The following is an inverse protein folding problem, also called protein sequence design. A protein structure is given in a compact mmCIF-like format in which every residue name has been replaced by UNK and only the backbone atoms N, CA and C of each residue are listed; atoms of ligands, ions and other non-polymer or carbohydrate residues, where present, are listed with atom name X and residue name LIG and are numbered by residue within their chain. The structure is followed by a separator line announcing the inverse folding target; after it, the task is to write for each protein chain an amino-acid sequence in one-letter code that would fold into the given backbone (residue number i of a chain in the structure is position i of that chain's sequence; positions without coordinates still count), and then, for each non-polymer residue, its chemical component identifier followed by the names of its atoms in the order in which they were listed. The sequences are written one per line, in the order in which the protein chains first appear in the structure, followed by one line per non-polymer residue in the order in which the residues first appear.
data_IF_815565588242
#
_entry.id   IF_815565588242
#
_cell.length_a   1.000
_cell.length_b   1.000
_cell.length_c   1.000
_cell.angle_alpha   90.00
_cell.angle_beta   90.00
_cell.angle_gamma   90.00
#
_symmetry.space_group_name_H-M   'P 1'
#
loop_
_entity.id
_entity.type
_entity.pdbx_description
1 polymer ?
#
# COMPACT_ATOMS: atom_id res chain seq x y z
N UNK A 1 4.02 14.21 24.63
CA UNK A 1 4.94 14.92 23.71
C UNK A 1 5.26 14.29 22.59
N UNK A 2 5.18 15.00 21.61
CA UNK A 2 5.35 14.21 20.09
C UNK A 2 6.92 13.81 20.29
N UNK A 3 7.69 13.18 20.58
CA UNK A 3 9.02 12.42 20.22
C UNK A 3 9.27 12.63 18.74
N UNK A 4 10.49 13.81 18.20
CA UNK A 4 11.52 12.64 17.17
C UNK A 4 12.34 11.72 17.39
N UNK A 5 11.98 10.64 16.57
CA UNK A 5 12.95 9.20 16.23
C UNK A 5 13.40 9.08 15.41
N UNK A 6 13.62 10.37 14.65
CA UNK A 6 14.10 10.19 12.84
C UNK A 6 15.38 9.67 13.09
N UNK A 7 15.59 8.46 12.00
CA UNK A 7 16.88 7.84 11.67
C UNK A 7 17.75 8.46 10.61
N UNK A 8 19.06 8.19 10.52
CA UNK A 8 20.02 8.63 9.79
C UNK A 8 20.67 7.61 9.12
N UNK A 9 20.13 7.19 7.73
CA UNK A 9 21.15 6.54 7.05
C UNK A 9 22.53 7.00 6.44
N UNK A 10 23.57 6.52 6.09
CA UNK A 10 24.81 6.99 4.95
C UNK A 10 24.00 6.61 3.65
N UNK A 11 24.25 7.51 2.75
CA UNK A 11 24.48 7.36 1.53
C UNK A 11 25.52 6.14 0.96
N UNK A 12 25.69 5.70 -0.23
CA UNK A 12 26.92 5.21 -0.76
C UNK A 12 27.79 6.13 -0.60
N UNK A 13 27.91 7.29 -0.95
CA UNK A 13 28.95 8.58 -0.82
C UNK A 13 29.24 9.14 0.45
N UNK A 14 28.40 8.97 1.33
CA UNK A 14 28.75 8.55 2.76
C UNK A 14 27.69 10.15 3.35
N UNK A 15 26.99 10.29 2.64
CA UNK A 15 25.91 11.96 2.71
C UNK A 15 24.51 11.29 3.68
N UNK A 16 24.16 12.16 5.25
CA UNK A 16 23.59 11.73 5.57
C UNK A 16 21.93 11.77 5.25
N UNK A 17 21.38 10.84 4.70
CA UNK A 17 20.02 10.61 4.76
C UNK A 17 18.77 10.28 5.59
N UNK A 18 18.10 11.42 6.10
CA UNK A 18 17.38 11.14 7.10
C UNK A 18 15.97 10.55 6.63
N UNK A 19 15.56 9.62 7.27
CA UNK A 19 14.01 9.07 7.69
C UNK A 19 13.45 9.69 8.74
N UNK A 20 12.45 10.21 8.75
CA UNK A 20 11.62 11.36 9.63
C UNK A 20 10.79 10.46 10.04
N UNK A 21 11.01 10.74 11.45
CA UNK A 21 9.68 9.61 12.37
C UNK A 21 9.49 10.69 13.55
N UNK A 22 7.95 10.08 13.84
CA UNK A 22 7.39 10.63 15.31
C UNK A 22 6.95 9.36 16.19
N UNK A 23 6.90 9.43 16.84
CA UNK A 23 6.40 8.73 18.28
C UNK A 23 5.29 9.75 19.35
N UNK A 24 4.83 8.94 19.49
CA UNK A 24 3.91 9.13 20.53
C UNK A 24 3.55 8.02 21.80
N UNK A 25 4.02 8.33 22.55
CA UNK A 25 3.85 7.46 23.73
C UNK A 25 2.29 7.78 24.53
N UNK A 26 1.48 6.79 24.69
CA UNK A 26 0.45 6.34 25.78
C UNK A 26 0.46 6.11 27.30
N UNK A 27 -0.45 6.40 28.01
CA UNK A 27 -0.33 6.14 28.92
C UNK A 27 -0.49 5.13 30.07
N UNK A 28 -0.16 3.89 28.88
CA UNK A 28 -0.04 1.82 29.21
C UNK A 28 -1.16 1.61 28.65
N UNK A 29 -0.99 0.01 28.41
CA UNK A 29 -1.76 -1.16 28.38
C UNK A 29 -2.56 -1.13 26.58
N UNK A 30 -2.43 0.05 25.82
CA UNK A 30 -2.87 -0.50 24.61
C UNK A 30 -1.87 -0.65 23.72
N UNK A 31 -1.81 -1.58 22.44
CA UNK A 31 -0.66 -1.98 21.78
C UNK A 31 -0.22 -1.10 20.92
N UNK A 32 1.21 -1.02 20.70
CA UNK A 32 2.20 -0.59 19.43
C UNK A 32 1.34 -0.45 17.89
N UNK A 33 1.88 0.98 17.08
CA UNK A 33 1.10 0.88 16.03
C UNK A 33 2.04 2.10 15.45
N UNK A 34 2.53 0.82 14.06
CA UNK A 34 3.29 1.79 13.31
C UNK A 34 2.62 2.29 11.54
N UNK A 35 2.48 3.19 11.28
CA UNK A 35 1.89 3.84 10.40
C UNK A 35 3.32 4.54 9.35
N UNK A 36 3.01 4.23 8.27
CA UNK A 36 3.88 4.59 7.31
C UNK A 36 3.31 4.75 5.88
N UNK A 37 3.62 5.39 5.28
CA UNK A 37 3.86 6.10 3.62
C UNK A 37 4.58 6.85 3.03
N UNK A 38 4.54 6.43 1.64
CA UNK A 38 5.79 6.38 0.53
C UNK A 38 6.97 5.83 0.60
N UNK A 39 6.83 4.38 0.81
CA UNK A 39 7.94 3.31 0.18
C UNK A 39 8.15 3.60 -0.91
N UNK A 40 7.20 3.39 -1.98
CA UNK A 40 6.95 3.94 -3.39
C UNK A 40 6.74 5.64 -3.25
N UNK A 41 7.57 6.05 -4.11
CA UNK A 41 7.73 7.55 -2.76
C UNK A 41 7.14 9.02 -4.40
N UNK A 42 7.15 8.03 -5.39
CA UNK A 42 5.51 8.72 -6.07
C UNK A 42 3.77 8.48 -5.75
N UNK A 43 4.03 8.10 -4.66
CA UNK A 43 2.77 7.20 -4.34
C UNK A 43 2.48 8.52 -2.89
N UNK A 44 2.04 9.87 -3.00
CA UNK A 44 2.01 10.80 -2.18
C UNK A 44 0.74 10.98 -0.96
N UNK A 45 -0.48 10.32 -1.37
CA UNK A 45 -1.59 10.40 -1.02
C UNK A 45 -1.52 9.99 0.92
N UNK A 46 -0.85 9.06 1.33
CA UNK A 46 -0.47 8.67 2.00
C UNK A 46 0.29 9.53 2.99
N UNK A 47 0.96 10.09 2.16
CA UNK A 47 1.95 11.57 3.36
C UNK A 47 0.69 12.27 3.45
N UNK A 48 0.37 12.95 2.92
CA UNK A 48 -1.11 14.13 3.08
C UNK A 48 -2.16 13.22 4.18
N UNK A 49 -2.34 12.09 4.55
CA UNK A 49 -3.40 11.22 5.54
C UNK A 49 -2.27 11.19 6.71
N UNK A 50 -1.11 11.21 6.62
CA UNK A 50 -0.45 10.79 7.76
C UNK A 50 -0.47 12.38 8.17
N UNK A 51 -0.12 13.15 7.09
CA UNK A 51 0.30 14.71 7.44
C UNK A 51 -0.90 15.21 8.78
N UNK A 52 -2.33 14.93 8.24
CA UNK A 52 -3.58 15.49 8.90
C UNK A 52 -3.86 14.23 9.87
N UNK A 53 -3.41 13.54 9.76
CA UNK A 53 -3.53 12.38 11.22
C UNK A 53 -2.61 12.38 12.42
N UNK A 54 -1.67 13.24 12.31
CA UNK A 54 -0.51 13.20 13.24
C UNK A 54 -1.09 14.36 14.37
N UNK A 55 -1.64 15.91 14.29
CA UNK A 55 -2.14 16.14 14.96
C UNK A 55 -3.54 15.83 15.41
N UNK A 56 -4.25 14.88 15.22
CA UNK A 56 -5.37 14.70 16.00
C UNK A 56 -4.95 13.24 16.81
N UNK A 57 -3.32 12.52 16.33
CA UNK A 57 -3.05 11.37 17.70
C UNK A 57 -2.45 12.27 18.63
N UNK A 58 -1.80 13.55 18.56
CA UNK A 58 -1.30 14.60 19.42
C UNK A 58 -2.08 15.34 20.69
N UNK A 59 -3.22 15.22 19.95
CA UNK A 59 -4.80 15.91 20.39
C UNK A 59 -5.35 14.75 21.69
N UNK A 60 -5.09 13.65 21.23
CA UNK A 60 -5.65 12.34 21.83
C UNK A 60 -4.83 12.26 23.00
N UNK A 61 -3.54 12.35 22.62
CA UNK A 61 -2.20 11.96 24.10
C UNK A 61 -2.53 13.23 24.81
N UNK A 62 -2.42 14.40 24.32
CA UNK A 62 -2.62 15.71 25.25
C UNK A 62 -4.38 15.33 26.21
N UNK A 63 -5.16 14.82 25.88
CA UNK A 63 -5.85 14.67 26.35
C UNK A 63 -6.20 13.72 27.07
N UNK A 64 -4.84 12.68 27.56
CA UNK A 64 -4.67 11.38 27.98
C UNK A 64 -5.15 10.30 27.02
N UNK A 65 -6.23 10.29 26.26
CA UNK A 65 -7.01 9.42 25.52
C UNK A 65 -5.78 8.51 24.94
N UNK A 66 -4.93 8.63 24.09
CA UNK A 66 -3.94 7.45 24.02
C UNK A 66 -3.59 6.25 24.87
N UNK A 67 -4.19 5.02 24.44
CA UNK A 67 -3.55 4.20 25.33
C UNK A 67 -2.06 3.57 25.24
N UNK A 68 -2.26 3.36 23.39
CA UNK A 68 -1.03 2.57 22.60
C UNK A 68 0.35 3.55 21.87
N UNK A 69 1.41 3.06 21.86
CA UNK A 69 2.10 3.80 21.18
C UNK A 69 2.10 3.77 19.80
N UNK A 70 2.02 5.34 19.12
CA UNK A 70 2.61 5.06 17.84
C UNK A 70 3.09 5.51 17.24
N UNK A 71 3.91 5.16 15.97
CA UNK A 71 4.81 5.69 15.40
C UNK A 71 4.47 6.12 14.15
N UNK A 72 4.62 7.24 13.49
CA UNK A 72 4.18 7.49 12.03
C UNK A 72 5.56 7.86 11.58
N UNK A 73 5.38 7.73 9.65
CA UNK A 73 6.84 8.04 9.03
C UNK A 73 6.22 8.54 7.90
N UNK A 74 5.55 9.72 7.70
CA UNK A 74 5.09 10.32 6.67
C UNK A 74 5.50 9.93 5.32
N UNK A 75 6.90 10.29 5.25
CA UNK A 75 7.52 9.66 4.62
C UNK A 75 8.89 9.03 4.39
N UNK A 76 8.69 7.83 4.30
CA UNK A 76 9.30 6.46 4.46
C UNK A 76 10.37 6.90 3.63
N UNK A 77 10.35 7.22 2.23
CA UNK A 77 11.30 6.80 1.25
C UNK A 77 12.00 7.93 0.70
N UNK A 78 13.03 9.07 1.59
CA UNK A 78 13.83 9.84 0.95
C UNK A 78 14.51 9.97 -0.48
N UNK A 79 15.17 8.40 -0.29
CA UNK A 79 15.94 7.95 -1.48
C UNK A 79 15.22 8.45 -2.91
N UNK A 80 13.79 7.35 -2.77
CA UNK A 80 12.85 7.40 -4.10
C UNK A 80 12.35 8.85 -4.16
N UNK A 81 12.14 10.09 -3.30
CA UNK A 81 11.98 11.16 -3.43
C UNK A 81 13.02 12.13 -3.73
N UNK A 82 14.12 11.90 -3.92
CA UNK A 82 15.31 12.63 -4.49
C UNK A 82 14.96 12.23 -5.88
N UNK A 83 15.08 11.05 -6.37
CA UNK A 83 14.89 10.43 -8.26
C UNK A 83 14.07 11.84 -8.37
N UNK A 84 13.80 12.97 -8.59
CA UNK A 84 13.39 14.12 -9.16
C UNK A 84 14.30 14.16 -10.98
N UNK A 85 13.35 13.92 -11.96
CA UNK A 85 13.84 13.92 -13.25
C UNK A 85 12.92 14.47 -14.02
N UNK A 86 12.92 15.17 -14.97
CA UNK A 86 11.62 16.35 -15.64
C UNK A 86 10.88 16.17 -15.36
N UNK A 87 10.79 16.84 -14.02
CA UNK A 87 9.04 17.56 -13.50
C UNK A 87 8.57 16.34 -12.40
N UNK A 88 9.15 14.76 -12.63
CA UNK A 88 8.02 13.61 -11.79
C UNK A 88 9.65 12.93 -11.39
N UNK A 89 8.58 12.57 -9.98
CA UNK A 89 9.74 11.76 -8.99
C UNK A 89 9.21 10.18 -9.67
N UNK A 90 10.34 9.69 -10.11
CA UNK A 90 10.96 8.58 -10.39
C UNK A 90 10.81 7.78 -8.58
N UNK A 91 9.49 7.34 -8.36
CA UNK A 91 9.62 7.05 -6.58
C UNK A 91 9.61 5.53 -6.84
N UNK A 92 9.27 4.69 -7.72
CA UNK A 92 8.83 3.26 -7.23
C UNK A 92 9.91 2.53 -7.78
N UNK A 93 11.00 3.09 -8.45
CA UNK A 93 12.10 1.65 -8.65
C UNK A 93 13.57 2.73 -7.78
N UNK A 94 15.00 2.25 -7.43
CA UNK A 94 16.02 2.92 -7.33
C UNK A 94 16.61 2.57 -8.21
N UNK A 95 17.11 4.11 -8.77
CA UNK A 95 17.75 4.10 -10.13
C UNK A 95 18.85 3.59 -10.26
N UNK A 96 19.71 3.89 -9.24
CA UNK A 96 20.69 2.99 -9.55
C UNK A 96 20.96 2.08 -9.66
N UNK A 97 19.89 0.76 -9.15
CA UNK A 97 20.01 -0.43 -8.65
C UNK A 97 18.66 -1.25 -9.84
N UNK A 98 17.49 -0.19 -10.43
CA UNK A 98 16.30 -0.83 -10.61
C UNK A 98 15.79 -1.65 -10.03
N UNK A 99 15.89 -1.77 -8.22
CA UNK A 99 14.98 -2.67 -7.61
C UNK A 99 13.97 -2.10 -7.15
N UNK A 100 12.85 -2.59 -7.35
CA UNK A 100 11.50 -1.68 -6.44
C UNK A 100 12.07 -1.53 -4.71
N UNK A 101 11.31 -0.38 -4.64
CA UNK A 101 11.80 0.11 -3.31
C UNK A 101 10.71 -0.79 -2.44
N UNK A 102 10.02 -1.09 -2.60
CA UNK A 102 8.99 -2.21 -1.64
C UNK A 102 9.13 -3.11 -1.87
N UNK A 103 10.45 -4.26 -2.11
CA UNK A 103 10.75 -5.80 -2.60
C UNK A 103 11.94 -5.65 -1.55
N UNK A 104 12.49 -6.46 -1.39
CA UNK A 104 13.99 -7.65 -0.49
C UNK A 104 13.47 -6.97 1.22
N UNK A 105 12.79 -6.47 1.45
CA UNK A 105 12.77 -5.69 3.04
C UNK A 105 13.27 -7.35 3.95
N UNK A 106 12.81 -8.44 3.74
CA UNK A 106 13.29 -9.45 4.43
C UNK A 106 14.69 -9.85 4.51
N UNK A 107 15.15 -9.77 2.95
CA UNK A 107 16.73 -9.53 3.26
C UNK A 107 17.64 -8.64 3.97
N UNK A 108 17.12 -7.33 3.43
CA UNK A 108 17.88 -6.19 3.96
C UNK A 108 18.14 -6.01 6.13
N UNK A 109 16.23 -6.94 6.32
CA UNK A 109 15.92 -6.95 7.80
C UNK A 109 16.99 -8.01 8.37
N UNK A 110 17.11 -8.98 8.02
CA UNK A 110 18.30 -10.06 8.22
C UNK A 110 19.97 -9.83 8.28
N UNK A 111 20.55 -8.46 7.67
CA UNK A 111 21.69 -8.07 7.42
C UNK A 111 21.58 -7.01 9.17
N UNK A 112 22.82 -7.81 9.56
CA UNK A 112 23.75 -7.40 10.51
C UNK A 112 24.45 -5.30 10.31
N UNK A 113 24.56 -5.51 9.02
CA UNK A 113 25.43 -4.52 8.92
C UNK A 113 25.10 -4.22 7.41
N UNK A 114 24.02 -3.59 7.45
CA UNK A 114 24.23 -3.10 5.44
C UNK A 114 25.14 -2.66 4.78
N UNK A 115 25.23 -3.29 3.70
CA UNK A 115 26.69 -2.76 3.10
C UNK A 115 26.00 -1.81 2.03
N UNK A 116 24.75 -1.45 1.73
CA UNK A 116 24.19 -0.46 0.93
C UNK A 116 23.44 0.78 1.51
N UNK A 117 23.23 1.98 0.79
CA UNK A 117 22.42 2.75 1.46
C UNK A 117 21.01 2.70 1.12
N UNK A 118 20.44 1.58 -0.17
CA UNK A 118 19.21 0.59 0.12
C UNK A 118 18.81 -0.35 0.97
N UNK A 119 19.91 -0.59 1.57
CA UNK A 119 19.11 -1.90 2.35
C UNK A 119 19.67 -1.54 3.81
N UNK A 120 20.53 -0.16 3.89
CA UNK A 120 20.50 0.34 5.61
C UNK A 120 19.38 1.14 5.80
N UNK A 121 18.79 1.45 5.07
CA UNK A 121 17.56 2.19 4.61
C UNK A 121 16.09 1.51 5.06
N UNK A 122 16.45 0.16 4.30
CA UNK A 122 15.25 -0.58 4.27
C UNK A 122 15.22 -1.32 5.63
N UNK A 123 15.90 -1.27 6.29
CA UNK A 123 16.28 -2.41 7.89
C UNK A 123 15.68 -1.06 8.92
N UNK A 124 16.57 0.09 8.34
CA UNK A 124 16.00 1.35 9.41
C UNK A 124 14.53 1.51 9.23
N UNK A 125 13.56 1.00 8.39
CA UNK A 125 12.25 1.31 8.21
C UNK A 125 11.50 -0.23 8.91
N UNK A 126 12.13 -1.58 9.11
CA UNK A 126 12.07 -2.22 9.84
C UNK A 126 12.33 -2.34 10.92
N UNK A 127 13.34 -1.58 11.41
CA UNK A 127 13.66 -1.70 13.14
C UNK A 127 12.41 -0.66 13.75
N UNK A 128 12.33 0.19 13.02
CA UNK A 128 10.97 1.39 13.46
C UNK A 128 9.49 0.42 13.50
N UNK A 129 9.72 -0.75 12.95
CA UNK A 129 8.56 -1.12 13.34
C UNK A 129 8.00 -2.95 13.97
N UNK A 130 9.32 -3.52 13.69
CA UNK A 130 9.36 -4.76 14.48
C UNK A 130 8.26 -5.01 15.46
N UNK A 131 8.21 -3.93 16.39
CA UNK A 131 7.69 -4.43 18.05
C UNK A 131 6.36 -3.94 18.24
N UNK A 132 5.74 -3.38 16.82
CA UNK A 132 4.45 -2.82 16.73
C UNK A 132 3.55 -4.45 16.52
N UNK A 133 2.36 -4.29 16.97
CA UNK A 133 1.52 -5.11 16.80
C UNK A 133 0.34 -4.77 15.95
N UNK A 134 0.40 -4.01 15.34
CA UNK A 134 -0.18 -2.81 14.18
C UNK A 134 0.11 -2.24 13.04
N UNK A 135 0.76 -2.55 11.99
CA UNK A 135 1.56 -2.12 10.64
C UNK A 135 0.49 -1.65 9.61
N UNK A 136 0.40 -0.30 9.32
CA UNK A 136 -0.10 -0.07 8.34
C UNK A 136 0.90 0.52 7.57
N UNK A 137 1.25 0.14 6.11
CA UNK A 137 1.71 0.92 4.98
C UNK A 137 0.64 1.14 3.80
N UNK A 138 0.63 2.91 3.87
CA UNK A 138 -0.17 3.62 3.36
C UNK A 138 0.26 3.90 1.54
N UNK A 139 -0.37 3.33 0.48
CA UNK A 139 -0.26 2.90 -1.02
C UNK A 139 -1.13 3.30 -1.86
N UNK A 140 -0.57 3.75 -2.75
CA UNK A 140 -1.76 3.96 -3.72
C UNK A 140 -1.41 3.34 -5.21
N UNK A 141 -2.15 3.13 -6.03
CA UNK A 141 -2.47 2.14 -7.37
C UNK A 141 -2.54 3.34 -8.20
N UNK A 142 -2.44 3.11 -9.59
CA UNK A 142 -2.22 3.49 -10.27
C UNK A 142 -3.71 4.98 -10.47
N UNK A 143 -4.78 4.20 -11.40
CA UNK A 143 -5.89 4.84 -10.70
C UNK A 143 -6.94 3.32 -9.77
N UNK A 144 -7.26 3.83 -9.38
CA UNK A 144 -8.09 2.25 -7.91
C UNK A 144 -9.31 3.19 -7.34
N UNK A 145 -9.76 1.55 -6.69
CA UNK A 145 -10.76 2.20 -5.50
C UNK A 145 -10.20 1.74 -4.35
N UNK A 146 -10.45 2.34 -3.40
CA UNK A 146 -9.81 1.93 -2.27
C UNK A 146 -9.79 0.31 -1.93
N UNK A 147 -8.90 -0.11 -1.89
CA UNK A 147 -8.42 -1.97 -1.26
C UNK A 147 -7.03 -2.30 -0.17
N UNK A 148 -7.38 -3.36 0.06
CA UNK A 148 -6.22 -3.49 1.34
C UNK A 148 -5.44 -5.25 0.50
N UNK A 149 -4.29 -5.18 0.69
CA UNK A 149 -3.58 -5.99 1.12
C UNK A 149 -3.46 -6.58 2.18
N UNK A 150 -3.88 -7.92 2.78
CA UNK A 150 -3.80 -8.70 3.95
C UNK A 150 -3.70 -10.20 4.14
N UNK A 151 -2.58 -10.52 5.15
CA UNK A 151 -1.81 -11.82 4.87
C UNK A 151 -3.41 -12.85 5.67
N UNK A 152 -3.52 -13.78 4.70
CA UNK A 152 -4.98 -14.50 5.47
C UNK A 152 -4.85 -14.84 6.58
N UNK A 153 -3.70 -15.08 7.63
CA UNK A 153 -3.71 -14.61 8.82
C UNK A 153 -4.35 -13.93 9.96
N UNK A 154 -4.64 -12.41 9.42
CA UNK A 154 -5.54 -11.93 9.77
C UNK A 154 -6.58 -11.87 9.56
N UNK A 155 -7.31 -12.53 8.90
CA UNK A 155 -8.77 -12.63 8.19
C UNK A 155 -9.64 -13.79 9.09
N UNK A 156 -10.47 -13.24 9.56
CA UNK A 156 -11.36 -12.06 9.34
C UNK A 156 -11.40 -11.31 10.08
N UNK A 157 -10.26 -10.79 11.43
CA UNK A 157 -10.10 -9.99 12.16
C UNK A 157 -10.04 -8.40 11.51
N UNK A 158 -8.93 -8.47 10.24
CA UNK A 158 -8.76 -7.61 9.71
C UNK A 158 -10.16 -6.89 8.94
N UNK A 159 -11.40 -7.53 8.94
CA UNK A 159 -12.48 -6.58 8.44
C UNK A 159 -13.06 -4.89 9.28
N UNK A 160 -12.38 -4.87 10.27
CA UNK A 160 -12.68 -3.30 10.75
C UNK A 160 -11.92 -2.38 10.34
N UNK A 161 -10.40 -2.81 9.89
CA UNK A 161 -9.46 -1.86 9.01
C UNK A 161 -10.46 -2.09 7.87
N UNK A 162 -11.18 -2.80 6.92
CA UNK A 162 -11.41 -2.88 5.65
C UNK A 162 -12.85 -1.61 5.81
N UNK A 163 -13.60 -1.60 7.10
CA UNK A 163 -14.94 -1.53 6.91
C UNK A 163 -14.79 0.38 7.65
N UNK A 164 -13.55 0.62 7.93
CA UNK A 164 -13.36 2.19 8.50
C UNK A 164 -12.61 2.43 7.22
N UNK A 165 -11.94 1.91 6.45
CA UNK A 165 -11.30 2.38 5.45
C UNK A 165 -12.53 2.45 3.58
N UNK A 166 -13.82 2.20 4.25
CA UNK A 166 -14.55 1.44 3.35
C UNK A 166 -13.61 0.76 1.71
N UNK A 167 -12.77 0.32 1.76
CA UNK A 167 -12.30 -0.67 1.45
C UNK A 167 -13.04 -1.45 0.16
N UNK A 168 -12.90 -1.31 -1.18
CA UNK A 168 -14.29 -2.15 -2.10
C UNK A 168 -13.74 -4.25 -1.85
N UNK A 169 -12.16 -3.85 -1.78
CA UNK A 169 -11.65 -5.76 -2.45
C UNK A 169 -10.65 -6.05 -1.00
N UNK A 170 -11.04 -6.40 0.05
CA UNK A 170 -9.89 -7.24 0.53
C UNK A 170 -8.93 -8.17 -0.02
N UNK A 171 -7.62 -7.72 -0.96
CA UNK A 171 -6.80 -9.23 -1.34
C UNK A 171 -6.20 -10.07 -0.29
N UNK A 172 -6.39 -11.03 -0.43
CA UNK A 172 -5.97 -12.01 0.91
C UNK A 172 -4.72 -12.86 -0.01
N UNK A 173 -3.75 -12.73 0.31
CA UNK A 173 -2.47 -13.48 0.00
C UNK A 173 -2.22 -14.32 1.31
N UNK A 174 -1.11 -15.62 0.78
CA UNK A 174 -0.71 -16.23 2.02
C UNK A 174 1.03 -16.28 1.88
N UNK A 175 1.53 -17.24 1.97
CA UNK A 175 2.67 -17.55 1.94
C UNK A 175 4.20 -16.89 1.21
N UNK A 176 3.25 -16.64 0.02
CA UNK A 176 3.97 -16.10 -0.91
C UNK A 176 4.36 -14.56 -0.93
N UNK A 177 5.65 -14.43 0.39
CA UNK A 177 6.35 -13.47 0.68
C UNK A 177 7.12 -12.86 -0.55
N UNK A 178 6.77 -11.94 -0.88
CA UNK A 178 7.01 -10.90 -1.98
C UNK A 178 8.76 -9.88 -1.84
N UNK A 179 8.60 -10.01 -0.35
CA UNK A 179 9.62 -9.32 0.20
C UNK A 179 9.15 -7.62 0.49
N UNK A 180 7.89 -7.42 0.30
CA UNK A 180 7.22 -6.33 0.61
C UNK A 180 7.38 -6.04 1.97
N UNK A 181 7.50 -4.81 2.68
CA UNK A 181 7.42 -4.19 4.00
C UNK A 181 6.16 -5.01 4.53
N UNK A 182 4.73 -5.26 4.47
CA UNK A 182 4.54 -5.66 5.42
C UNK A 182 4.72 -7.12 5.53
N UNK A 183 4.79 -7.53 3.93
CA UNK A 183 5.30 -8.94 4.41
C UNK A 183 6.51 -9.42 5.32
N UNK A 184 7.83 -8.65 4.85
CA UNK A 184 8.40 -9.13 6.02
C UNK A 184 8.11 -9.05 7.66
N UNK A 185 7.23 -7.73 7.77
CA UNK A 185 6.60 -8.18 8.91
C UNK A 185 6.08 -9.18 9.76
N UNK A 186 5.31 -9.73 8.58
CA UNK A 186 4.34 -10.91 8.91
C UNK A 186 5.21 -12.29 9.04
N UNK A 187 6.30 -12.39 7.85
CA UNK A 187 7.55 -13.43 7.98
C UNK A 187 8.28 -13.25 8.92
N UNK A 188 8.86 -12.13 9.68
CA UNK A 188 9.33 -11.98 11.19
C UNK A 188 8.42 -12.11 12.27
N UNK A 189 7.08 -11.91 12.50
CA UNK A 189 6.20 -12.76 13.31
C UNK A 189 5.99 -14.02 13.09
N UNK A 190 5.87 -14.63 12.10
CA UNK A 190 5.62 -16.17 12.06
C UNK A 190 6.76 -16.98 12.55
N UNK A 191 7.85 -16.47 11.81
CA UNK A 191 9.46 -17.34 13.07
C UNK A 191 9.44 -16.61 14.55
N UNK A 192 8.70 -15.56 14.98
CA UNK A 192 8.86 -15.61 16.40
C UNK A 192 7.67 -16.23 16.88
N UNK A 193 6.27 -16.53 16.08
CA UNK A 193 5.57 -17.38 16.43
C UNK A 193 4.25 -16.22 17.19
N UNK A 194 4.47 -15.02 17.13
CA UNK A 194 3.92 -13.81 17.60
C UNK A 194 2.81 -13.00 16.85
N UNK A 195 1.82 -13.98 16.11
CA UNK A 195 1.12 -13.68 15.14
C UNK A 195 -0.49 -13.32 15.83
N UNK A 196 -0.37 -13.86 16.64
CA UNK A 196 -1.63 -13.45 17.88
C UNK A 196 -2.11 -12.33 18.36
N UNK A 197 -2.94 -11.02 18.14
CA UNK A 197 -2.88 -9.91 18.46
C UNK A 197 -2.91 -8.93 17.19
N UNK A 198 -2.19 -9.91 16.27
CA UNK A 198 -1.59 -8.56 15.14
C UNK A 198 -2.01 -8.43 14.02
N UNK A 199 -1.93 -7.35 13.46
CA UNK A 199 -2.51 -7.05 11.69
C UNK A 199 -1.08 -6.45 11.32
N UNK A 200 -0.60 -7.20 9.81
CA UNK A 200 0.05 -6.07 8.95
C UNK A 200 -0.64 -6.08 7.49
N UNK A 201 -0.95 -4.85 6.99
CA UNK A 201 -1.84 -4.60 6.32
C UNK A 201 -1.07 -3.40 5.17
N UNK A 202 -1.19 -3.51 3.79
CA UNK A 202 -0.65 -2.67 2.85
C UNK A 202 -2.17 -2.05 2.41
N UNK A 203 -2.37 -0.90 2.44
CA UNK A 203 -3.45 -0.16 2.22
C UNK A 203 -3.56 1.19 0.87
N UNK A 204 -4.36 0.63 0.26
CA UNK A 204 -4.54 1.04 -1.27
C UNK A 204 -5.10 2.36 -1.32
N UNK A 205 -4.84 3.64 -0.64
CA UNK A 205 -5.83 4.34 -0.32
C UNK A 205 -7.27 4.87 -1.97
N UNK A 206 -6.39 4.50 -3.06
CA UNK A 206 -6.69 5.30 -4.12
C UNK A 206 -6.21 5.19 -5.17
N UNK A 207 -6.03 6.33 -6.33
CA UNK A 207 -5.27 6.34 -7.41
C UNK A 207 -4.08 7.69 -7.03
N UNK A 208 -2.93 7.66 -7.51
CA UNK A 208 -1.72 8.28 -7.08
C UNK A 208 -2.39 9.70 -7.44
N UNK A 209 -2.75 10.29 -8.06
CA UNK A 209 -3.62 11.47 -8.41
C UNK A 209 -4.32 11.98 -7.68
N UNK A 210 -5.25 10.99 -6.66
CA UNK A 210 -6.22 11.06 -5.98
C UNK A 210 -5.92 12.18 -4.01
N UNK A 211 -5.62 13.12 -4.69
CA UNK A 211 -4.47 13.90 -3.25
C UNK A 211 -5.53 15.31 -3.61
N UNK A 212 -6.16 15.42 -1.85
CA UNK A 212 -6.84 16.66 -1.50
C UNK A 212 -7.37 16.48 -0.31
N UNK A 213 -7.46 17.89 -0.13
CA UNK A 213 -7.48 17.67 1.84
C UNK A 213 -8.57 17.19 2.12
N UNK A 214 -9.85 17.06 1.11
CA UNK A 214 -11.02 16.64 1.59
C UNK A 214 -10.56 14.95 2.23
N UNK A 215 -10.17 14.18 0.74
CA UNK A 215 -9.62 12.63 0.62
C UNK A 215 -8.57 12.61 2.01
N UNK A 216 -7.72 13.26 2.40
CA UNK A 216 -7.02 12.92 3.55
C UNK A 216 -7.41 13.44 5.10
N UNK A 217 -8.47 14.22 5.08
CA UNK A 217 -9.23 14.22 6.35
C UNK A 217 -9.86 13.25 6.39
N UNK A 218 -10.59 12.50 5.17
CA UNK A 218 -11.62 11.37 5.23
C UNK A 218 -10.65 10.37 5.84
N UNK A 219 -9.88 9.85 5.15
CA UNK A 219 -8.44 8.74 5.66
C UNK A 219 -7.76 9.05 6.79
N UNK A 220 -7.73 9.82 7.34
CA UNK A 220 -7.43 10.39 8.54
C UNK A 220 -8.28 9.82 9.64
N UNK A 221 -9.39 10.19 9.16
CA UNK A 221 -10.87 10.20 10.77
C UNK A 221 -10.90 8.45 10.39
N UNK A 222 -10.87 7.51 8.94
CA UNK A 222 -11.08 6.27 9.57
C UNK A 222 -9.88 5.80 9.94
N UNK A 223 -8.65 5.99 9.95
CA UNK A 223 -7.64 4.91 10.34
C UNK A 223 -7.87 5.94 11.78
N UNK A 224 -8.09 7.03 12.09
CA UNK A 224 -8.42 7.51 13.67
C UNK A 224 -8.96 6.63 14.57
N UNK A 225 -10.24 6.47 13.91
CA UNK A 225 -11.60 5.29 13.83
C UNK A 225 -11.17 4.13 14.28
N UNK A 226 -10.50 3.83 13.23
CA UNK A 226 -9.66 2.01 13.55
C UNK A 226 -8.94 2.21 14.98
N UNK A 227 -8.24 2.97 14.81
CA UNK A 227 -7.43 2.70 16.13
C UNK A 227 -7.86 2.94 17.36
N UNK A 228 -9.04 4.11 17.13
CA UNK A 228 -10.12 3.64 18.40
C UNK A 228 -10.38 2.60 18.38
N UNK A 229 -11.16 1.84 17.82
CA UNK A 229 -12.00 0.12 17.72
C UNK A 229 -10.62 -0.92 18.40
N UNK A 230 -9.54 -0.41 18.23
CA UNK A 230 -8.04 -1.03 18.31
C UNK A 230 -7.67 -0.94 19.99
N UNK A 231 -8.09 -0.24 20.61
CA UNK A 231 -8.03 0.16 21.97
C UNK A 231 -7.00 1.04 22.19
N UNK A 232 -6.27 1.70 20.85
CA UNK A 232 -4.75 2.21 21.02
C UNK A 232 -5.29 3.85 21.38
N UNK A 233 -6.47 4.42 21.21
CA UNK A 233 -7.22 5.10 21.84
C UNK A 233 -8.37 4.82 22.98
N UNK A 234 -8.52 5.77 23.50
CA UNK A 234 -9.87 5.60 24.65
C UNK A 234 -10.73 6.24 24.13
N UNK A 235 -11.43 5.97 22.72
CA UNK A 235 -12.40 6.65 22.68
C UNK A 235 -13.27 6.39 22.11
N UNK A 236 -14.95 5.91 21.97
CA UNK A 236 -15.80 4.90 21.12
C UNK A 236 -15.20 5.33 19.39
N UNK A 237 -14.96 4.15 19.11
CA UNK A 237 -14.65 3.59 17.70
C UNK A 237 -16.28 3.90 17.10
N UNK A 238 -16.41 4.30 16.20
CA UNK A 238 -18.04 3.84 15.28
C UNK A 238 -17.11 2.58 14.06
N UNK A 239 -17.67 1.32 14.38
CA UNK A 239 -17.34 0.41 13.70
C UNK A 239 -18.26 0.43 12.67
N UNK A 240 -17.65 1.11 11.22
CA UNK A 240 -18.32 0.81 9.87
C UNK A 240 -18.83 -0.88 9.35
N UNK A 241 -19.74 -1.37 9.59
CA UNK A 241 -19.65 -3.05 8.88
C UNK A 241 -19.43 -2.74 7.17
N UNK A 242 -18.31 -3.81 7.19
CA UNK A 242 -17.70 -3.45 5.86
C UNK A 242 -18.71 -4.72 4.53
N UNK A 243 -18.81 -3.58 4.00
CA UNK A 243 -19.76 -4.04 2.29
C UNK A 243 -19.36 -4.61 1.16
N UNK A 244 -17.36 -4.93 1.18
CA UNK A 244 -17.06 -5.04 0.23
C UNK A 244 -16.55 -6.36 0.29
N UNK A 245 -15.51 -7.14 -0.76
CA UNK A 245 -15.47 -8.67 -1.12
C UNK A 245 -14.08 -9.15 -1.03
N UNK A 246 -13.83 -10.42 -0.07
CA UNK A 246 -12.32 -10.81 0.01
C UNK A 246 -11.93 -11.50 -1.12
N UNK A 247 -11.02 -11.45 -1.70
CA UNK A 247 -10.56 -12.37 -2.80
C UNK A 247 -9.15 -12.53 -2.52
N UNK A 248 -8.99 -14.13 -2.67
CA UNK A 248 -7.66 -14.79 -2.70
C UNK A 248 -6.97 -13.61 -3.81
N UNK A 249 -5.62 -13.97 -3.90
CA UNK A 249 -4.78 -13.40 -4.34
C UNK A 249 -4.61 -13.80 -5.86
N UNK A 250 -4.83 -15.27 -5.72
CA UNK A 250 -4.73 -15.61 -7.02
C UNK A 250 -6.13 -15.68 -8.02
N UNK A 251 -7.07 -15.30 -7.19
CA UNK A 251 -8.01 -15.20 -8.10
C UNK A 251 -8.27 -13.65 -8.78
N UNK A 252 -7.51 -12.81 -8.45
CA UNK A 252 -7.74 -11.63 -8.56
C UNK A 252 -6.94 -11.64 -10.58
N UNK A 253 -7.47 -11.08 -11.48
CA UNK A 253 -7.11 -11.22 -12.61
C UNK A 253 -6.29 -9.61 -13.15
N UNK A 254 -5.38 -9.88 -13.93
CA UNK A 254 -4.14 -9.01 -14.02
C UNK A 254 -4.41 -8.75 -15.96
N UNK A 255 -4.83 -7.78 -16.29
CA UNK A 255 -4.93 -7.84 -18.06
C UNK A 255 -3.98 -7.06 -18.28
N UNK A 256 -3.20 -7.86 -19.09
CA UNK A 256 -1.92 -6.90 -19.75
C UNK A 256 -2.27 -6.59 -21.10
N UNK A 257 -1.53 -5.42 -21.61
CA UNK A 257 -1.01 -4.66 -22.95
C UNK A 257 -1.04 -5.82 -24.14
N UNK A 258 -1.44 -6.13 -25.25
CA UNK A 258 -1.18 -7.30 -26.11
C UNK A 258 0.16 -6.50 -27.31
N UNK A 259 -0.35 -5.18 -27.61
CA UNK A 259 0.47 -3.96 -28.14
C UNK A 259 0.81 -3.07 -27.52
N UNK A 260 1.03 -1.85 -27.91
CA UNK A 260 1.83 -0.27 -27.65
C UNK A 260 0.95 -0.08 -28.15
N UNK A 261 0.23 1.39 -27.91
CA UNK A 261 -1.01 2.20 -28.74
C UNK A 261 -1.69 3.15 -27.38
N UNK A 262 -2.45 3.75 -28.03
CA UNK A 262 -3.67 4.35 -27.49
C UNK A 262 -4.52 3.64 -26.44
N UNK A 263 -4.30 3.76 -25.02
CA UNK A 263 -5.28 2.74 -24.49
C UNK A 263 -6.82 3.56 -23.98
N UNK A 264 -7.91 3.31 -24.30
CA UNK A 264 -8.85 4.06 -24.24
C UNK A 264 -10.23 2.51 -23.72
N UNK A 265 -9.83 2.97 -22.74
CA UNK A 265 -11.37 2.20 -21.34
C UNK A 265 -12.95 2.29 -22.24
N UNK A 266 -13.46 1.11 -22.27
CA UNK A 266 -15.46 1.32 -22.04
C UNK A 266 -15.68 0.69 -20.48
N UNK A 267 -15.23 0.96 -19.44
CA UNK A 267 -15.80 0.07 -18.31
C UNK A 267 -15.27 1.40 -17.30
N UNK A 268 -15.66 1.88 -16.55
CA UNK A 268 -15.78 2.54 -15.01
C UNK A 268 -14.99 1.78 -13.95
N UNK A 269 -13.97 2.58 -13.23
CA UNK A 269 -13.89 1.44 -11.47
C UNK A 269 -14.79 1.18 -11.12
N UNK A 270 -14.85 0.09 -10.18
CA UNK A 270 -16.38 -0.50 -9.69
C UNK A 270 -17.03 -1.15 -10.57
N UNK A 271 -17.37 -0.77 -11.67
CA UNK A 271 -18.40 -1.70 -12.69
C UNK A 271 -18.08 -3.27 -12.10
N UNK A 272 -19.23 -3.49 -12.21
CA UNK A 272 -18.88 -5.30 -12.42
C UNK A 272 -18.98 -5.63 -14.03
N UNK A 273 -18.71 -6.72 -14.59
CA UNK A 273 -18.55 -7.29 -15.69
C UNK A 273 -18.27 -8.12 -15.87
N UNK A 274 -19.20 -8.88 -16.71
CA UNK A 274 -19.13 -10.40 -17.30
C UNK A 274 -18.08 -10.71 -17.35
N UNK A 275 -17.71 -12.56 -18.24
CA UNK A 275 -16.87 -12.93 -18.18
C UNK A 275 -17.18 -12.76 -20.12
N UNK A 276 -15.36 -12.54 -20.74
CA UNK A 276 -15.26 -11.89 -22.04
C UNK A 276 -15.88 -10.42 -22.64
N UNK A 277 -16.69 -9.55 -21.50
CA UNK A 277 -17.25 -8.35 -21.89
C UNK A 277 -16.14 -7.41 -22.28
N UNK A 278 -16.30 -6.74 -23.36
CA UNK A 278 -15.45 -5.75 -23.41
C UNK A 278 -14.96 -4.67 -22.15
N UNK A 279 -13.89 -4.37 -21.50
CA UNK A 279 -13.44 -3.74 -20.64
C UNK A 279 -12.57 -2.68 -21.03
N UNK A 280 -11.78 -2.12 -22.29
CA UNK A 280 -11.01 -1.66 -23.02
C UNK A 280 -10.69 -2.07 -24.08
N UNK A 281 -9.50 -1.13 -25.21
CA UNK A 281 -9.19 -0.95 -26.49
C UNK A 281 -7.85 -0.57 -26.63
N UNK A 282 -7.26 -0.97 -27.19
CA UNK A 282 -5.63 -0.33 -27.72
C UNK A 282 -6.20 0.09 -29.03
N UNK A 283 -5.49 1.30 -29.25
CA UNK A 283 -5.34 1.86 -30.83
C UNK A 283 -3.84 1.64 -30.95
N UNK A 284 -3.11 0.26 -31.88
CA UNK A 284 -1.74 0.25 -31.98
C UNK A 284 -1.78 1.50 -33.20
N UNK A 285 -2.20 1.96 -34.12
CA UNK A 285 -1.45 3.02 -34.91
C UNK A 285 -3.01 4.18 -35.32
N UNK A 286 -3.25 5.31 -34.86
CA UNK A 286 -4.18 6.01 -35.03
C UNK A 286 -3.98 6.29 -36.55
N UNK A 287 -5.17 6.40 -36.71
CA UNK A 287 -5.83 6.57 -38.30
C UNK A 287 -5.79 5.24 -39.22
N UNK A 288 -5.64 4.24 -38.59
CA UNK A 288 -5.46 2.60 -38.68
C UNK A 288 -6.73 2.13 -37.78
N UNK A 289 -8.13 2.13 -38.85
CA UNK A 289 -9.35 1.73 -37.69
C UNK A 289 -9.04 -0.39 -37.52
N UNK A 290 -8.27 -0.67 -38.37
CA UNK A 290 -8.08 -2.24 -38.23
C UNK A 290 -6.79 -2.38 -37.39
N UNK A 291 -6.18 -1.52 -36.61
CA UNK A 291 -5.10 -1.56 -35.70
C UNK A 291 -5.68 -1.47 -34.44
N UNK A 292 -6.90 -1.66 -33.92
CA UNK A 292 -8.06 -1.98 -32.40
C UNK A 292 -7.76 -2.73 -32.15
N UNK A 293 -7.27 -3.14 -30.78
CA UNK A 293 -7.49 -4.54 -30.02
C UNK A 293 -8.42 -4.22 -29.04
N UNK A 294 -9.01 -5.09 -28.90
CA UNK A 294 -10.28 -5.32 -27.99
C UNK A 294 -9.68 -6.13 -26.75
N UNK A 295 -9.70 -5.09 -25.26
CA UNK A 295 -9.15 -6.18 -24.25
C UNK A 295 -10.89 -6.95 -23.57
N UNK A 296 -10.75 -8.05 -23.30
CA UNK A 296 -12.06 -8.55 -22.32
C UNK A 296 -11.48 -8.68 -20.91
N UNK A 297 -12.32 -8.86 -19.85
CA UNK A 297 -12.80 -9.98 -18.78
C UNK A 297 -12.28 -11.25 -18.98
N UNK A 298 -11.21 -11.47 -18.45
CA UNK A 298 -10.76 -12.88 -18.21
C UNK A 298 -11.84 -13.74 -17.56
N UNK A 299 -12.56 -13.34 -16.62
CA UNK A 299 -13.61 -13.36 -15.80
C UNK A 299 -14.89 -12.76 -15.44
N UNK A 300 -16.01 -13.08 -14.62
CA UNK A 300 -16.61 -11.67 -14.33
C UNK A 300 -16.31 -11.62 -12.90
N UNK A 301 -16.07 -10.32 -12.95
CA UNK A 301 -15.55 -10.00 -11.91
C UNK A 301 -15.77 -8.12 -12.03
N UNK A 302 -15.21 -7.42 -10.48
CA UNK A 302 -15.90 -6.06 -10.56
C UNK A 302 -13.84 -5.51 -10.92
N UNK A 303 -13.97 -4.23 -11.46
CA UNK A 303 -12.46 -3.68 -11.96
C UNK A 303 -12.16 -2.75 -10.43
N UNK A 304 -10.92 -3.35 -10.13
CA UNK A 304 -10.47 -2.75 -8.78
C UNK A 304 -9.53 -1.61 -9.21
N UNK A 305 -8.54 -1.43 -10.08
CA UNK A 305 -7.37 -0.77 -10.20
C UNK A 305 -7.36 -0.65 -12.03
N UNK A 306 -6.85 0.15 -12.47
CA UNK A 306 -6.73 0.59 -13.98
C UNK A 306 -5.25 1.45 -14.18
N UNK A 307 -4.79 1.52 -15.39
CA UNK A 307 -3.57 1.96 -15.40
C UNK A 307 -4.07 3.92 -16.29
N UNK A 308 -3.12 4.74 -15.17
CA UNK A 308 -3.76 5.98 -15.32
C UNK A 308 -2.90 6.72 -17.17
N UNK A 309 -2.10 5.90 -17.62
CA UNK A 309 -1.56 6.06 -18.40
C UNK A 309 -2.01 5.71 -19.76
N UNK A 310 -2.37 6.66 -20.55
CA UNK A 310 -3.14 6.57 -22.11
C UNK A 310 -1.93 6.55 -23.38
N UNK A 311 -0.99 6.13 -23.25
CA UNK A 311 0.07 5.74 -24.30
C UNK A 311 0.53 4.82 -23.41
N UNK A 312 0.03 3.44 -23.77
CA UNK A 312 0.90 2.07 -22.71
C UNK A 312 1.96 1.30 -23.84
N UNK A 313 2.83 1.03 -23.03
CA UNK A 313 3.80 -0.02 -23.09
C UNK A 313 2.94 -1.81 -23.97
N UNK A 314 3.29 -2.38 -24.99
CA UNK A 314 3.18 -3.97 -24.64
C UNK A 314 3.62 -4.58 -23.02
N UNK A 315 2.82 -5.23 -22.48
CA UNK A 315 2.93 -5.79 -21.66
C UNK A 315 2.87 -5.52 -19.84
N UNK A 316 2.82 -3.74 -20.26
CA UNK A 316 1.61 -3.23 -19.32
C UNK A 316 0.93 -3.73 -18.47
N UNK A 317 0.54 -3.78 -17.84
CA UNK A 317 -0.72 -3.95 -16.46
C UNK A 317 -2.23 -2.63 -17.00
N UNK A 318 -2.77 -3.06 -17.55
CA UNK A 318 -3.73 -2.45 -18.04
C UNK A 318 -5.14 -2.28 -17.06
N UNK A 319 -5.50 -3.56 -16.51
CA UNK A 319 -6.53 -3.30 -15.62
C UNK A 319 -6.08 -4.96 -14.47
N UNK A 320 -6.64 -4.69 -13.22
CA UNK A 320 -7.04 -5.24 -12.31
C UNK A 320 -8.44 -5.82 -11.94
N UNK A 321 -8.88 -6.74 -12.02
CA UNK A 321 -10.14 -7.05 -11.48
C UNK A 321 -10.13 -8.37 -10.56
N UNK A 322 -11.19 -8.25 -9.91
CA UNK A 322 -11.94 -9.71 -9.02
C UNK A 322 -11.95 -10.45 -9.80
N UNK A 323 -11.77 -11.47 -9.35
CA UNK A 323 -12.39 -12.98 -9.81
C UNK A 323 -13.09 -14.12 -9.22
N UNK A 324 -13.51 -14.88 -9.36
CA UNK A 324 -14.48 -16.07 -8.42
C UNK A 324 -13.76 -17.14 -8.28
N UNK A 325 -13.04 -18.20 -9.20
CA UNK A 325 -12.15 -18.73 -9.76
C UNK A 325 -10.48 -18.53 -9.71
N UNK A 326 -9.79 -19.34 -9.59
CA UNK A 326 -7.88 -19.14 -9.65
C UNK A 326 -7.57 -18.44 -11.25
N UNK A 327 -7.24 -17.30 -10.95
CA UNK A 327 -6.51 -16.66 -12.79
C UNK A 327 -6.37 -17.83 -13.16
N UNK A 328 -6.21 -18.40 -14.46
CA UNK A 328 -5.28 -18.93 -15.78
C UNK A 328 -4.04 -18.35 -15.65
N UNK A 329 -3.65 -16.81 -15.38
CA UNK A 329 -2.58 -16.14 -16.11
C UNK A 329 -1.27 -16.00 -14.26
N UNK A 330 -1.97 -16.61 -13.15
CA UNK A 330 -1.53 -16.67 -11.83
C UNK A 330 -0.43 -17.32 -12.13
N UNK A 331 0.92 -17.26 -11.90
CA UNK A 331 2.18 -17.93 -11.81
C UNK A 331 2.76 -17.61 -10.48
N UNK A 332 1.60 -17.14 -9.52
CA UNK A 332 2.67 -16.94 -8.19
C UNK A 332 3.24 -15.66 -7.66
N UNK A 333 3.19 -15.27 -6.56
CA UNK A 333 4.26 -13.62 -6.47
C UNK A 333 2.77 -13.23 -6.69
N UNK A 334 3.38 -11.96 -6.92
CA UNK A 334 3.14 -10.18 -6.95
C UNK A 334 2.13 -10.03 -8.08
N UNK A 335 0.98 -9.37 -7.71
CA UNK A 335 0.35 -8.92 -8.98
C UNK A 335 0.58 -7.46 -9.52
N UNK A 336 1.80 -6.76 -8.78
CA UNK A 336 2.58 -6.00 -9.49
C UNK A 336 3.86 -6.18 -9.53
N UNK A 337 4.45 -6.33 -10.94
CA UNK A 337 5.90 -6.84 -10.70
C UNK A 337 7.24 -5.94 -10.65
#
# INVERSE_FOLDING_TARGET
MLEDISLTVNSDSGQPVPVRAWRLAGQGGGPRVHLQAGVHADEIAGMLVLHKLLPRLEQAHVDGRLRGTVTVVPQANPLGIAQFRNGHVLGRFHEATSRNFNRHFNESAALQRPATTFAAWQKALVDLAVDARIVLDLHTDSEALPYLYVNRCFWPDARDLAGALDASVAILWDNDDDGAFEGAMVSHWLREKQIEGRLAATVELRGQSDVSDALADRDAQSIYAFLCGRGVIAERGDPRAWSGEAVPMGHMETVFAPVSGVLVYERELGAQVAEGERIARIVARPGDPSSEHVLRAPQAGRLVTRCRDRLIAQGDVVVKLTGSKPSANWTGGVLDP
#
